data_IF_001180685697
#
_entry.id   IF_001180685697
#
_cell.length_a   1.000
_cell.length_b   1.000
_cell.length_c   1.000
_cell.angle_alpha   90.00
_cell.angle_beta   90.00
_cell.angle_gamma   90.00
#
_symmetry.space_group_name_H-M   'P 1'
#
loop_
_entity.id
_entity.type
_entity.pdbx_description
1 polymer ?
#
# COMPACT_ATOMS: atom_id res chain seq x y z
N UNK A 1 -1.01 -1.92 26.29
CA UNK A 1 -1.80 -0.59 26.51
C UNK A 1 -2.56 -1.10 28.13
N UNK A 2 -3.18 -2.26 28.47
CA UNK A 2 -3.72 -2.65 30.27
C UNK A 2 -2.56 -2.43 30.85
N UNK A 3 -1.13 -3.32 30.52
CA UNK A 3 -0.12 -3.22 31.59
C UNK A 3 0.36 -2.05 31.68
N UNK A 4 0.16 -1.48 30.46
CA UNK A 4 1.27 0.72 30.56
C UNK A 4 -0.05 1.33 31.63
N UNK A 5 -0.95 0.86 31.44
CA UNK A 5 -1.90 1.76 32.37
C UNK A 5 -2.38 1.22 33.80
N UNK A 6 -1.76 -0.12 33.95
CA UNK A 6 -1.56 -0.67 35.41
C UNK A 6 -0.59 -0.49 35.69
N UNK A 7 0.98 0.53 35.48
CA UNK A 7 1.97 0.44 36.09
C UNK A 7 2.22 1.63 36.12
N UNK A 8 1.44 3.20 35.43
CA UNK A 8 1.44 4.29 35.95
C UNK A 8 0.81 4.49 36.99
N UNK A 9 0.82 5.86 37.78
CA UNK A 9 0.13 6.08 38.95
C UNK A 9 -1.22 6.08 38.55
N UNK A 10 -1.70 5.91 40.26
CA UNK A 10 -3.41 5.99 39.94
C UNK A 10 -3.87 7.29 40.36
N UNK A 11 -2.90 8.22 40.90
CA UNK A 11 -3.25 9.49 41.60
C UNK A 11 -2.71 10.31 41.05
N UNK A 12 -3.75 11.33 40.96
CA UNK A 12 -3.69 12.46 39.81
C UNK A 12 -2.82 12.46 38.57
N UNK A 13 -3.40 11.63 37.58
CA UNK A 13 -3.02 11.37 36.65
C UNK A 13 -4.18 11.66 35.85
N UNK A 14 -4.16 12.67 34.47
CA UNK A 14 -4.83 13.06 33.58
C UNK A 14 -4.35 12.31 32.84
N UNK A 15 -5.74 11.55 32.16
CA UNK A 15 -5.92 11.25 30.97
C UNK A 15 -6.70 11.67 29.52
N UNK A 16 -6.08 11.49 28.74
CA UNK A 16 -6.21 11.78 27.36
C UNK A 16 -6.01 11.39 26.42
N UNK A 17 -7.14 11.12 25.39
CA UNK A 17 -7.25 10.30 24.25
C UNK A 17 -7.27 11.31 23.21
N UNK A 18 -7.08 11.28 22.02
CA UNK A 18 -7.01 12.04 20.74
C UNK A 18 -7.14 10.72 19.86
N UNK A 19 -7.87 10.71 19.14
CA UNK A 19 -8.54 9.93 17.73
C UNK A 19 -8.66 11.02 16.68
N UNK A 20 -8.11 11.18 15.49
CA UNK A 20 -9.49 11.55 14.21
C UNK A 20 -10.57 10.84 13.82
N UNK A 21 -10.26 9.58 14.10
CA UNK A 21 -11.63 8.79 13.80
C UNK A 21 -12.27 8.26 14.60
N UNK A 22 -13.52 8.12 15.13
CA UNK A 22 -14.47 7.17 16.28
C UNK A 22 -14.52 6.01 15.98
N UNK A 23 -14.13 5.03 16.36
CA UNK A 23 -14.62 3.51 16.61
C UNK A 23 -15.13 2.55 17.91
N UNK A 24 -15.64 2.33 17.63
CA UNK A 24 -15.96 0.81 18.76
C UNK A 24 -14.64 0.66 19.68
N UNK A 25 -14.04 0.39 18.64
CA UNK A 25 -12.51 -0.01 19.51
C UNK A 25 -11.85 0.87 20.62
N UNK A 26 -12.12 2.40 20.10
CA UNK A 26 -11.50 3.48 20.65
C UNK A 26 -12.18 3.98 21.75
N UNK A 27 -14.06 3.45 21.67
CA UNK A 27 -14.91 3.90 22.28
C UNK A 27 -14.33 3.01 23.80
N UNK A 28 -14.15 1.24 23.66
CA UNK A 28 -13.71 0.36 24.30
C UNK A 28 -12.40 0.73 25.02
N UNK A 29 -11.42 1.12 24.20
CA UNK A 29 -10.11 1.79 24.60
C UNK A 29 -10.08 3.10 25.74
N UNK A 30 -10.65 3.83 25.39
CA UNK A 30 -11.76 4.91 26.21
C UNK A 30 -12.33 4.55 28.02
N UNK A 31 -13.29 3.45 27.41
CA UNK A 31 -14.01 3.11 28.82
C UNK A 31 -13.04 2.54 29.43
N UNK A 32 -11.69 1.76 29.00
CA UNK A 32 -10.48 1.22 29.81
C UNK A 32 -9.27 2.00 30.10
N UNK A 33 -9.01 3.62 29.81
CA UNK A 33 -8.36 4.29 29.98
C UNK A 33 -8.47 5.48 30.86
N UNK A 34 -9.64 5.86 30.32
CA UNK A 34 -10.01 6.82 30.96
C UNK A 34 -11.10 6.82 32.01
N UNK A 35 -10.57 7.64 33.45
CA UNK A 35 -11.77 7.47 34.70
C UNK A 35 -12.77 8.31 33.93
N UNK A 36 -13.85 7.91 35.60
CA UNK A 36 -15.23 8.67 35.37
C UNK A 36 -15.05 10.33 34.86
N UNK A 37 -16.06 10.75 34.06
CA UNK A 37 -15.83 12.32 33.54
C UNK A 37 -15.18 12.75 32.76
N UNK A 38 -15.07 12.04 31.61
CA UNK A 38 -14.57 12.67 30.23
C UNK A 38 -14.82 13.43 29.66
N UNK A 39 -14.39 14.78 29.36
CA UNK A 39 -15.29 15.47 28.26
C UNK A 39 -15.31 15.04 27.06
N UNK A 40 -16.50 14.64 26.13
CA UNK A 40 -16.12 14.10 24.71
C UNK A 40 -16.21 15.16 24.14
N UNK A 41 -15.14 15.69 23.36
CA UNK A 41 -15.21 16.49 22.33
C UNK A 41 -15.14 16.15 20.81
N UNK A 42 -16.76 16.10 20.40
CA UNK A 42 -16.79 15.72 19.12
C UNK A 42 -16.76 17.28 17.78
N UNK A 43 -15.95 17.11 17.55
CA UNK A 43 -15.98 18.59 16.11
C UNK A 43 -16.65 18.02 15.19
N UNK A 44 -16.78 16.92 14.80
CA UNK A 44 -17.33 16.34 13.80
C UNK A 44 -18.83 16.11 13.59
N UNK A 45 -19.22 17.44 14.36
CA UNK A 45 -20.66 17.71 14.29
C UNK A 45 -21.71 17.96 13.05
N UNK A 46 -22.15 16.95 12.10
CA UNK A 46 -22.50 17.34 10.85
C UNK A 46 -21.92 17.13 9.58
N UNK A 47 -20.43 16.75 9.83
CA UNK A 47 -20.00 17.14 8.34
C UNK A 47 -20.10 16.08 7.49
N UNK A 48 -20.57 16.58 6.20
CA UNK A 48 -20.80 15.66 4.69
C UNK A 48 -19.90 14.78 4.38
N UNK A 49 -18.69 14.88 4.87
CA UNK A 49 -17.63 14.33 3.82
C UNK A 49 -16.29 14.26 5.53
N UNK A 50 -16.16 12.72 5.28
CA UNK A 50 -14.87 12.07 6.34
C UNK A 50 -13.60 12.62 5.89
N UNK A 51 -12.95 13.96 5.35
CA UNK A 51 -11.88 14.32 4.63
C UNK A 51 -12.21 15.91 4.56
N UNK A 52 -10.68 16.64 4.50
CA UNK A 52 -10.52 17.97 4.67
C UNK A 52 -11.43 18.45 3.54
N UNK A 53 -11.41 19.60 3.35
CA UNK A 53 -12.07 20.33 2.44
C UNK A 53 -11.19 20.66 1.35
N UNK A 54 -10.06 21.12 1.69
CA UNK A 54 -8.97 21.23 0.42
C UNK A 54 -8.71 20.50 -0.13
N UNK A 55 -9.41 18.80 0.06
CA UNK A 55 -8.59 17.24 -0.63
C UNK A 55 -9.66 17.19 -1.74
N UNK A 56 -8.45 17.55 -3.13
CA UNK A 56 -9.33 16.74 -4.52
C UNK A 56 -9.11 15.36 -4.49
N UNK A 57 -10.00 14.39 -4.59
CA UNK A 57 -9.58 13.25 -4.49
C UNK A 57 -10.47 12.24 -5.58
N UNK A 58 -9.49 11.28 -6.33
CA UNK A 58 -10.25 10.51 -7.43
C UNK A 58 -9.30 9.04 -7.62
N UNK A 59 -9.71 8.59 -8.04
CA UNK A 59 -9.54 6.88 -8.46
C UNK A 59 -9.66 7.09 -9.80
N UNK A 60 -8.14 6.04 -10.42
CA UNK A 60 -8.18 5.52 -11.71
C UNK A 60 -8.12 3.96 -11.74
N UNK A 61 -8.76 3.60 -12.91
CA UNK A 61 -9.38 2.14 -13.27
C UNK A 61 -8.05 1.65 -14.12
N UNK A 62 -7.43 0.76 -13.47
CA UNK A 62 -6.05 0.53 -14.65
C UNK A 62 -5.66 -1.01 -14.48
N UNK A 63 -5.72 -1.74 -15.38
CA UNK A 63 -5.40 -3.29 -15.47
C UNK A 63 -3.85 -3.19 -14.43
N UNK A 64 -3.46 -4.39 -14.14
CA UNK A 64 -2.54 -4.82 -13.41
C UNK A 64 -0.92 -4.19 -13.75
N UNK A 65 -1.20 -5.03 -15.31
CA UNK A 65 0.31 -4.72 -16.31
C UNK A 65 0.76 -3.28 -16.36
N UNK A 66 -0.23 -2.36 -16.62
CA UNK A 66 -0.27 -0.82 -16.54
C UNK A 66 -0.01 -0.02 -15.68
N UNK A 67 -0.48 -0.69 -14.53
CA UNK A 67 -0.70 0.13 -13.09
C UNK A 67 0.64 0.48 -13.06
N UNK A 68 2.19 -0.22 -13.12
CA UNK A 68 3.55 0.61 -12.83
C UNK A 68 3.78 1.77 -14.11
N UNK A 69 3.34 1.03 -15.27
CA UNK A 69 4.06 2.49 -16.35
C UNK A 69 3.06 3.86 -16.14
N UNK A 70 1.55 3.98 -15.29
CA UNK A 70 0.61 4.78 -15.32
C UNK A 70 1.53 5.39 -14.05
N UNK A 71 1.87 4.65 -12.48
CA UNK A 71 2.73 5.32 -11.70
C UNK A 71 3.92 6.33 -12.38
N UNK A 72 4.75 5.36 -13.26
CA UNK A 72 6.33 6.19 -13.51
C UNK A 72 5.88 7.36 -14.41
N UNK A 73 4.63 7.16 -15.10
CA UNK A 73 4.36 8.49 -16.05
C UNK A 73 3.87 9.85 -15.36
N UNK A 74 3.05 9.52 -14.26
CA UNK A 74 2.62 10.35 -13.49
C UNK A 74 3.75 10.66 -12.37
N UNK A 75 4.67 10.16 -11.85
CA UNK A 75 5.71 10.71 -11.23
C UNK A 75 6.25 11.51 -12.45
N UNK A 76 6.72 11.11 -13.35
CA UNK A 76 8.21 12.15 -14.20
C UNK A 76 7.04 13.48 -14.56
N UNK A 77 5.95 13.39 -14.65
CA UNK A 77 5.52 14.82 -14.97
C UNK A 77 5.67 15.39 -13.70
N UNK A 78 5.00 14.86 -12.48
CA UNK A 78 5.11 15.50 -11.00
C UNK A 78 6.73 15.96 -10.27
N UNK A 79 7.64 15.66 -11.00
CA UNK A 79 8.63 15.41 -10.47
C UNK A 79 9.43 16.53 -9.42
N UNK A 80 9.01 17.58 -9.64
CA UNK A 80 9.05 19.19 -9.25
C UNK A 80 7.76 19.28 -7.71
N UNK A 81 7.12 18.12 -7.68
CA UNK A 81 6.45 18.18 -6.50
C UNK A 81 6.38 17.26 -5.43
N UNK A 82 5.89 17.55 -3.99
CA UNK A 82 6.41 16.48 -3.02
C UNK A 82 4.91 15.62 -3.12
N UNK A 83 5.61 14.68 -3.05
CA UNK A 83 4.53 13.18 -3.44
C UNK A 83 5.02 12.29 -3.14
N UNK A 84 4.25 11.35 -1.82
CA UNK A 84 3.65 10.45 -0.96
C UNK A 84 3.24 9.09 -1.63
N UNK A 85 4.35 7.97 -2.40
CA UNK A 85 3.10 6.83 -2.86
C UNK A 85 2.91 5.34 -1.98
N UNK A 86 1.62 5.06 -1.54
CA UNK A 86 1.44 4.16 -0.83
C UNK A 86 1.56 2.62 -1.13
N UNK A 87 2.35 2.06 -1.04
CA UNK A 87 1.99 0.41 -1.17
C UNK A 87 2.09 -0.97 -0.30
N UNK A 88 1.23 -2.01 -0.49
CA UNK A 88 0.85 -2.60 0.58
C UNK A 88 2.13 -3.39 1.00
N UNK A 89 2.89 -3.55 0.85
CA UNK A 89 4.34 -4.39 1.35
C UNK A 89 5.59 -3.44 1.70
N UNK A 90 6.60 -4.16 2.15
CA UNK A 90 7.88 -3.64 2.90
C UNK A 90 8.82 -3.85 0.89
N UNK A 91 8.43 -5.26 0.98
CA UNK A 91 9.27 -5.71 -0.12
C UNK A 91 8.89 -4.93 -1.68
N UNK A 92 7.92 -5.01 -1.52
CA UNK A 92 7.36 -3.98 -2.66
C UNK A 92 7.99 -2.28 -2.40
N UNK A 93 7.64 -1.86 -1.45
CA UNK A 93 8.83 -0.37 -1.47
C UNK A 93 9.83 -0.84 -1.70
N UNK A 94 10.43 -1.73 -0.86
CA UNK A 94 12.21 -1.40 -1.58
C UNK A 94 12.33 -1.94 -3.16
N UNK A 95 11.85 -2.75 -3.67
CA UNK A 95 11.26 -3.24 -4.60
C UNK A 95 11.46 -1.81 -5.68
N UNK A 96 10.30 -1.15 -5.68
CA UNK A 96 9.73 0.00 -6.32
C UNK A 96 10.77 1.18 -6.20
N UNK A 97 10.87 1.41 -4.53
CA UNK A 97 12.36 2.22 -4.68
C UNK A 97 13.76 1.66 -5.59
N UNK A 98 14.32 0.53 -5.69
CA UNK A 98 15.19 0.47 -6.19
C UNK A 98 15.33 0.79 -7.78
N UNK A 99 14.14 0.07 -8.30
CA UNK A 99 13.35 0.41 -9.64
C UNK A 99 13.29 1.48 -10.17
N UNK A 100 12.55 2.68 -9.45
CA UNK A 100 12.44 3.87 -9.97
C UNK A 100 14.25 4.63 -9.69
N UNK A 101 14.50 4.48 -8.65
CA UNK A 101 16.13 4.57 -8.82
C UNK A 101 17.08 4.38 -9.65
N UNK A 102 16.83 3.22 -10.33
CA UNK A 102 17.22 2.54 -11.91
C UNK A 102 17.20 3.14 -13.08
N UNK A 103 15.94 3.68 -12.81
CA UNK A 103 15.74 4.37 -14.08
C UNK A 103 15.07 6.18 -13.78
N UNK A 104 16.01 6.38 -13.55
CA UNK A 104 16.81 8.30 -13.19
C UNK A 104 15.87 8.59 -12.63
N UNK A 105 14.79 7.83 -11.94
CA UNK A 105 13.53 8.82 -11.03
C UNK A 105 14.01 9.08 -9.58
N UNK A 106 14.69 9.72 -8.91
CA UNK A 106 15.02 9.65 -7.51
C UNK A 106 13.83 9.36 -6.74
N UNK A 107 13.97 8.57 -6.15
CA UNK A 107 12.73 8.36 -4.83
C UNK A 107 13.48 7.79 -3.64
N UNK A 108 12.88 8.59 -2.35
CA UNK A 108 13.23 8.28 -0.98
C UNK A 108 12.06 7.29 -0.55
N UNK A 109 12.80 5.83 0.03
CA UNK A 109 12.31 4.43 0.44
C UNK A 109 11.66 4.36 2.07
N UNK A 110 10.56 4.20 2.32
CA UNK A 110 10.40 3.95 4.04
C UNK A 110 9.39 2.99 4.14
N UNK A 111 9.74 1.88 4.93
CA UNK A 111 9.36 0.99 5.27
C UNK A 111 9.86 0.00 6.61
N UNK A 112 9.28 -0.92 7.14
CA UNK A 112 9.42 -0.86 8.83
C UNK A 112 10.56 -2.10 8.83
N UNK A 113 10.97 -2.95 7.71
CA UNK A 113 11.99 -3.47 7.77
C UNK A 113 13.66 -2.88 8.07
N UNK A 114 13.33 -1.46 7.62
CA UNK A 114 14.53 -0.53 7.91
C UNK A 114 15.08 -0.41 9.15
N UNK A 115 16.42 -0.05 8.86
CA UNK A 115 17.06 0.54 10.55
C UNK A 115 16.40 1.39 10.91
N UNK A 116 15.95 1.51 11.90
CA UNK A 116 15.50 3.06 12.59
C UNK A 116 16.56 4.08 12.25
N UNK A 117 18.43 4.29 12.43
CA UNK A 117 18.82 5.52 12.09
C UNK A 117 18.23 5.48 10.29
N UNK A 118 18.05 4.31 9.51
CA UNK A 118 17.81 4.93 8.23
C UNK A 118 16.32 5.90 8.16
N UNK A 119 15.36 5.16 8.64
CA UNK A 119 14.34 5.51 8.99
C UNK A 119 13.88 6.89 9.16
N UNK A 120 14.75 7.70 10.16
CA UNK A 120 15.11 8.71 10.60
C UNK A 120 15.30 9.50 9.71
N UNK A 121 16.77 9.58 9.32
CA UNK A 121 17.56 10.17 8.28
C UNK A 121 16.33 10.28 7.04
N UNK A 122 15.83 9.31 6.27
CA UNK A 122 15.03 9.29 4.90
C UNK A 122 14.07 10.19 5.57
N UNK A 123 12.95 10.11 6.69
CA UNK A 123 12.12 11.15 6.79
C UNK A 123 12.37 12.19 7.04
N UNK A 124 13.71 12.88 7.64
CA UNK A 124 14.20 14.30 8.02
C UNK A 124 14.18 14.75 6.60
N UNK A 125 15.14 14.15 5.45
CA UNK A 125 15.51 14.39 4.57
C UNK A 125 14.17 14.96 3.66
N UNK A 126 13.03 14.04 3.34
CA UNK A 126 12.01 14.01 2.93
C UNK A 126 11.28 15.40 3.58
N UNK A 127 11.26 15.98 4.95
CA UNK A 127 10.72 16.64 5.47
C UNK A 127 10.66 17.85 5.12
N UNK A 128 12.36 17.96 5.31
CA UNK A 128 13.36 19.44 4.65
C UNK A 128 13.57 19.56 3.32
N UNK A 129 13.31 18.71 2.36
CA UNK A 129 12.89 18.67 0.89
C UNK A 129 12.24 19.69 0.21
N UNK A 130 11.89 20.36 -0.54
CA UNK A 130 10.89 21.16 -1.18
C UNK A 130 10.13 20.01 -1.77
N UNK A 131 10.62 19.55 -2.96
CA UNK A 131 10.08 18.32 -4.04
C UNK A 131 10.12 17.28 -3.31
N UNK A 132 9.94 16.20 -3.88
CA UNK A 132 10.47 15.00 -4.18
C UNK A 132 9.32 13.59 -3.65
N UNK A 133 10.05 12.65 -3.96
CA UNK A 133 8.93 10.91 -3.92
C UNK A 133 9.53 10.08 -2.48
N UNK A 134 8.45 10.02 -2.00
CA UNK A 134 8.85 8.95 -0.63
C UNK A 134 7.60 8.19 -1.12
N UNK A 135 8.49 6.59 -1.66
CA UNK A 135 7.97 5.33 -1.69
C UNK A 135 7.38 4.94 -0.21
N UNK A 136 6.17 4.31 0.58
CA UNK A 136 6.49 3.99 2.12
C UNK A 136 5.38 2.96 2.09
N UNK A 137 5.37 2.04 3.28
CA UNK A 137 3.85 1.76 3.80
C UNK A 137 3.09 2.64 4.81
N UNK A 138 2.01 2.12 4.73
CA UNK A 138 1.43 2.35 6.01
C UNK A 138 2.51 2.68 7.39
N UNK A 139 3.18 2.26 7.60
CA UNK A 139 4.41 3.03 8.63
C UNK A 139 4.31 4.66 8.85
N UNK A 140 4.13 4.90 7.77
CA UNK A 140 4.02 6.49 6.81
C UNK A 140 2.76 7.40 7.27
N UNK A 141 1.85 6.69 7.09
CA UNK A 141 0.21 6.88 7.36
C UNK A 141 -0.42 7.79 9.25
N UNK A 142 0.22 6.70 10.18
CA UNK A 142 -0.10 7.25 11.19
C UNK A 142 1.57 7.56 11.89
N UNK A 143 0.96 8.82 12.51
CA UNK A 143 2.12 9.44 13.84
C UNK A 143 2.86 10.54 13.23
N UNK A 144 3.72 10.15 12.40
CA UNK A 144 4.95 10.95 11.53
C UNK A 144 4.20 12.25 11.16
N UNK A 145 4.33 13.13 11.38
CA UNK A 145 4.31 14.48 11.27
C UNK A 145 4.88 14.98 9.91
N UNK A 146 4.53 14.52 8.30
CA UNK A 146 4.98 15.14 7.29
C UNK A 146 4.27 16.08 6.60
N UNK A 147 4.97 17.18 6.31
CA UNK A 147 4.44 18.05 6.05
C UNK A 147 3.86 18.39 4.61
N UNK A 148 2.35 19.21 4.77
CA UNK A 148 1.88 19.57 3.45
C UNK A 148 2.44 18.82 2.40
N UNK A 149 2.01 17.60 2.16
CA UNK A 149 2.49 17.16 0.77
C UNK A 149 1.18 17.90 -0.56
N UNK A 150 2.28 17.63 -1.80
CA UNK A 150 1.07 18.28 -2.97
C UNK A 150 -0.13 17.16 -3.39
N UNK A 151 0.62 15.68 -3.40
CA UNK A 151 0.03 14.29 -3.97
C UNK A 151 0.28 13.47 -2.85
N UNK A 152 -0.64 12.68 -2.73
CA UNK A 152 -1.09 11.48 -2.42
C UNK A 152 -1.34 10.25 -3.31
N UNK A 153 -0.69 9.26 -3.44
CA UNK A 153 -0.75 8.34 -4.54
C UNK A 153 -0.81 6.83 -3.73
N UNK A 154 -2.37 6.23 -3.81
CA UNK A 154 -2.39 5.04 -3.43
C UNK A 154 -2.43 3.81 -4.26
N UNK A 155 -0.99 3.65 -4.67
CA UNK A 155 -0.79 2.75 -5.93
C UNK A 155 -1.23 1.25 -5.43
N UNK A 156 -1.16 0.70 -4.13
CA UNK A 156 -2.38 -0.24 -3.23
C UNK A 156 -3.14 0.16 -2.85
N UNK A 157 -4.46 0.17 -3.31
CA UNK A 157 -5.62 0.55 -2.49
C UNK A 157 -5.55 -0.22 -1.00
N UNK A 158 -5.89 1.09 0.18
CA UNK A 158 -5.82 -0.03 1.96
C UNK A 158 -7.05 -0.75 1.55
N UNK A 159 -7.19 -1.87 2.71
CA UNK A 159 -7.88 -2.91 2.76
C UNK A 159 -9.45 -1.94 4.16
N UNK A 160 -9.09 -0.74 3.93
CA UNK A 160 -9.81 -0.39 5.42
C UNK A 160 -10.45 1.23 5.07
N UNK A 161 -11.00 1.68 4.42
CA UNK A 161 -11.72 3.11 4.61
C UNK A 161 -11.05 4.20 5.54
N UNK A 162 -10.76 3.59 6.63
CA UNK A 162 -10.12 4.30 8.07
C UNK A 162 -8.57 4.38 7.47
N UNK A 163 -7.59 3.44 6.56
CA UNK A 163 -6.89 3.54 6.38
C UNK A 163 -6.17 4.62 5.32
N UNK A 164 -7.23 4.59 4.07
CA UNK A 164 -7.57 5.78 3.13
C UNK A 164 -7.47 7.16 3.81
N UNK A 165 -8.37 7.18 4.66
CA UNK A 165 -8.14 8.65 5.49
C UNK A 165 -7.34 8.92 6.19
N UNK A 166 -6.92 8.33 6.51
CA UNK A 166 -5.39 8.58 7.37
C UNK A 166 -4.27 8.29 6.53
N UNK A 167 -4.33 7.97 4.75
CA UNK A 167 -3.17 8.31 3.90
C UNK A 167 -3.53 9.44 3.45
N UNK A 168 -4.79 9.89 3.11
CA UNK A 168 -4.88 11.01 2.28
C UNK A 168 -4.96 12.30 3.79
N UNK A 169 -5.10 12.28 4.22
CA UNK A 169 -4.74 13.08 5.70
C UNK A 169 -3.30 13.46 6.11
N UNK A 170 -2.50 13.08 5.69
CA UNK A 170 -1.10 13.79 5.08
C UNK A 170 -1.36 15.15 4.40
N UNK A 171 -2.22 15.04 3.32
CA UNK A 171 -1.89 16.35 2.15
C UNK A 171 -3.37 17.23 2.57
N UNK A 172 -3.43 18.52 1.96
CA UNK A 172 -4.54 19.38 2.55
C UNK A 172 -4.09 19.56 3.99
N UNK A 173 -3.08 19.34 4.90
CA UNK A 173 -2.69 19.82 6.12
C UNK A 173 -2.90 21.16 6.70
N UNK A 174 -4.14 21.69 7.44
CA UNK A 174 -4.04 23.56 7.75
C UNK A 174 -4.97 24.11 6.34
N UNK A 175 -5.23 25.63 7.45
CA UNK A 175 -6.41 25.55 6.84
C UNK A 175 -5.70 26.99 5.39
N UNK A 176 -6.63 26.67 4.72
CA UNK A 176 -6.25 27.33 3.05
C UNK A 176 -5.35 26.05 2.28
N UNK A 177 -4.57 25.23 2.62
CA UNK A 177 -3.64 24.31 1.61
C UNK A 177 -4.15 23.39 1.28
N UNK A 178 -4.07 23.12 0.07
CA UNK A 178 -4.32 22.35 -0.98
C UNK A 178 -3.94 20.96 -1.07
N UNK A 179 -4.71 20.22 -1.47
CA UNK A 179 -3.90 18.45 -1.81
C UNK A 179 -4.75 17.92 -2.87
N UNK A 180 -3.42 16.74 -3.11
CA UNK A 180 -4.71 16.07 -4.20
C UNK A 180 -4.22 14.00 -3.55
N UNK A 181 -5.33 13.85 -4.04
CA UNK A 181 -5.03 12.04 -3.90
C UNK A 181 -5.78 11.53 -4.93
N UNK A 182 -4.92 10.12 -5.61
CA UNK A 182 -5.33 9.23 -6.41
C UNK A 182 -5.08 8.08 -6.10
N UNK A 183 -5.86 7.44 -6.18
CA UNK A 183 -5.75 6.04 -5.52
C UNK A 183 -6.32 4.77 -6.65
N UNK A 184 -5.58 4.17 -7.15
CA UNK A 184 -5.22 3.35 -8.39
C UNK A 184 -6.03 1.96 -7.74
N UNK A 185 -7.21 1.81 -8.58
CA UNK A 185 -7.60 0.21 -8.38
C UNK A 185 -7.76 -0.41 -10.01
N UNK A 186 -7.71 -1.94 -9.92
CA UNK A 186 -7.92 -3.33 -10.65
C UNK A 186 -9.41 -2.82 -11.01
N UNK A 187 -9.81 -2.89 -12.61
CA UNK A 187 -11.51 -3.50 -12.44
C UNK A 187 -12.12 -4.45 -11.34
N UNK A 188 -11.79 -5.35 -10.67
CA UNK A 188 -12.14 -6.66 -9.83
C UNK A 188 -11.92 -5.46 -8.12
N UNK A 189 -11.63 -4.80 -8.10
CA UNK A 189 -11.34 -3.99 -6.32
C UNK A 189 -12.64 -2.79 -6.25
N UNK A 190 -13.10 -2.61 -7.94
CA UNK A 190 -14.02 -1.59 -7.74
C UNK A 190 -15.26 -1.59 -6.50
N UNK A 191 -15.44 -2.82 -6.03
CA UNK A 191 -16.08 -3.03 -5.20
C UNK A 191 -15.64 -2.50 -3.73
N UNK A 192 -14.45 -1.67 -3.74
CA UNK A 192 -13.69 -1.20 -2.23
C UNK A 192 -14.69 0.44 -2.62
N UNK A 193 -14.62 1.02 -3.67
CA UNK A 193 -15.78 2.46 -4.01
C UNK A 193 -16.57 2.56 -2.90
N UNK A 194 -17.88 1.45 -2.67
CA UNK A 194 -18.99 1.34 -1.90
C UNK A 194 -18.31 1.40 -0.51
N UNK A 195 -17.36 1.16 0.02
CA UNK A 195 -16.86 1.27 1.65
C UNK A 195 -16.39 2.44 1.49
N UNK A 196 -15.93 3.13 0.69
CA UNK A 196 -15.52 4.40 0.13
C UNK A 196 -16.73 5.47 0.64
N UNK A 197 -17.95 5.08 0.14
CA UNK A 197 -18.82 5.89 -0.19
C UNK A 197 -19.58 5.84 1.11
N UNK A 198 -19.88 5.06 1.81
CA UNK A 198 -20.03 4.35 3.06
C UNK A 198 -19.91 5.24 4.02
N UNK A 199 -18.22 5.37 4.07
CA UNK A 199 -17.77 5.99 4.98
C UNK A 199 -17.56 7.97 4.73
N UNK A 200 -18.54 8.30 3.84
CA UNK A 200 -18.58 9.88 3.43
C UNK A 200 -17.42 10.21 2.46
N UNK A 201 -16.36 9.79 1.77
CA UNK A 201 -15.58 10.08 1.20
C UNK A 201 -15.82 10.29 -0.51
N UNK A 202 -15.78 11.47 -1.23
CA UNK A 202 -16.91 11.97 -2.27
C UNK A 202 -15.06 11.47 -3.27
N UNK A 203 -15.56 10.82 -4.36
CA UNK A 203 -14.41 10.27 -5.07
C UNK A 203 -14.60 10.88 -6.51
N UNK A 204 -13.77 11.01 -7.52
CA UNK A 204 -13.97 11.42 -9.02
C UNK A 204 -13.33 10.31 -9.46
N UNK A 205 -13.83 9.84 -10.41
CA UNK A 205 -12.96 9.17 -11.22
C UNK A 205 -12.04 9.86 -12.58
N UNK A 206 -10.75 9.34 -12.34
CA UNK A 206 -10.16 10.47 -13.21
C UNK A 206 -9.53 9.05 -14.64
N UNK A 207 -9.84 9.62 -15.97
CA UNK A 207 -9.55 8.81 -17.13
C UNK A 207 -7.92 8.87 -17.17
N UNK A 208 -6.87 8.18 -17.60
CA UNK A 208 -5.83 8.28 -18.02
C UNK A 208 -5.97 7.92 -19.14
N UNK A 209 -5.45 8.92 -20.55
CA UNK A 209 -5.50 8.67 -21.64
C UNK A 209 -4.10 7.70 -21.99
N UNK A 210 -4.56 6.60 -22.53
CA UNK A 210 -3.28 5.62 -22.99
C UNK A 210 -1.90 5.92 -23.50
N UNK A 211 -2.14 6.89 -24.18
CA UNK A 211 -1.48 7.62 -25.56
C UNK A 211 -0.73 8.49 -24.82
N UNK A 212 -0.72 9.13 -23.34
CA UNK A 212 0.03 9.25 -22.25
C UNK A 212 0.99 8.76 -21.53
N UNK A 213 0.59 7.33 -21.23
CA UNK A 213 1.41 6.72 -21.03
C UNK A 213 2.66 6.12 -21.27
N UNK A 214 4.19 6.13 -20.64
CA UNK A 214 5.25 5.59 -21.17
C UNK A 214 5.43 4.16 -21.23
N UNK A 215 5.63 3.93 -22.63
CA UNK A 215 6.07 2.65 -23.16
C UNK A 215 7.43 2.06 -22.81
N UNK A 216 7.72 2.34 -21.44
CA UNK A 216 8.85 1.45 -20.70
C UNK A 216 8.54 -0.07 -20.58
N UNK A 217 7.73 -0.69 -20.77
CA UNK A 217 7.55 -2.34 -20.23
C UNK A 217 8.64 -3.13 -21.07
N UNK A 218 9.06 -3.02 -22.11
CA UNK A 218 10.42 -4.02 -22.46
C UNK A 218 11.59 -3.50 -22.06
N UNK A 219 11.76 -2.20 -21.46
CA UNK A 219 13.13 -1.28 -20.71
C UNK A 219 12.74 -2.27 -19.56
N UNK A 220 11.40 -2.33 -18.44
CA UNK A 220 12.07 -2.42 -17.31
C UNK A 220 11.55 -4.32 -17.53
N UNK A 221 11.38 -4.75 -17.97
CA UNK A 221 11.57 -6.46 -18.42
C UNK A 221 13.09 -6.57 -18.39
N UNK A 222 13.64 -5.89 -19.92
CA UNK A 222 15.14 -6.20 -19.68
C UNK A 222 16.36 -5.69 -18.65
N UNK A 223 15.51 -4.77 -17.76
CA UNK A 223 16.46 -4.27 -16.38
C UNK A 223 16.24 -5.23 -15.19
N UNK A 224 15.08 -5.77 -15.34
CA UNK A 224 14.78 -6.82 -14.31
C UNK A 224 15.09 -8.19 -14.43
N UNK A 225 15.40 -8.75 -15.90
CA UNK A 225 16.07 -9.42 -15.66
C UNK A 225 17.70 -9.71 -16.30
N UNK A 226 17.89 -8.75 -16.55
CA UNK A 226 19.39 -8.39 -16.45
C UNK A 226 20.55 -8.24 -15.30
N UNK A 227 19.21 -7.40 -14.43
CA UNK A 227 19.90 -6.97 -12.91
C UNK A 227 19.80 -8.35 -11.92
N UNK A 228 20.56 -9.16 -11.73
CA UNK A 228 20.17 -10.45 -10.47
C UNK A 228 19.81 -9.32 -9.14
N UNK A 229 20.07 -8.42 -8.59
CA UNK A 229 19.48 -8.04 -7.38
C UNK A 229 18.30 -7.76 -7.55
N UNK A 230 17.88 -6.92 -8.50
CA UNK A 230 16.73 -6.35 -8.82
C UNK A 230 15.58 -7.08 -9.53
N UNK A 231 16.22 -8.53 -9.85
CA UNK A 231 15.28 -10.14 -9.75
C UNK A 231 14.48 -10.12 -8.95
N UNK A 232 15.88 -10.60 -7.66
CA UNK A 232 15.50 -10.81 -6.49
C UNK A 232 14.34 -10.00 -5.60
N UNK A 233 14.84 -9.02 -5.45
CA UNK A 233 13.85 -7.86 -4.92
C UNK A 233 12.37 -7.93 -5.90
N UNK A 234 12.73 -7.92 -6.87
CA UNK A 234 10.98 -8.22 -7.98
C UNK A 234 10.09 -9.26 -7.32
N UNK A 235 11.06 -10.51 -7.30
CA UNK A 235 10.49 -11.94 -6.87
C UNK A 235 9.81 -11.76 -6.02
N UNK A 236 10.75 -11.00 -4.20
CA UNK A 236 10.35 -11.19 -2.78
C UNK A 236 9.45 -9.60 -2.91
N UNK A 237 9.31 -8.75 -4.02
CA UNK A 237 8.09 -7.89 -3.73
C UNK A 237 6.43 -8.67 -4.36
N UNK A 238 6.58 -9.46 -5.37
CA UNK A 238 5.47 -10.37 -6.15
C UNK A 238 4.92 -10.70 -4.95
N UNK A 239 5.70 -11.87 -4.39
CA UNK A 239 5.41 -12.93 -3.09
C UNK A 239 4.57 -11.80 -2.94
N UNK A 240 5.14 -10.89 -1.62
CA UNK A 240 4.40 -10.33 -0.95
C UNK A 240 3.73 -9.51 -1.18
N UNK A 241 3.32 -8.89 -2.04
CA UNK A 241 2.58 -7.79 -3.00
C UNK A 241 0.93 -9.00 -3.06
N UNK A 242 1.13 -10.69 -3.21
CA UNK A 242 -0.23 -11.35 -3.30
C UNK A 242 -0.02 -11.87 -1.76
N UNK A 243 0.75 -11.88 -0.99
CA UNK A 243 0.97 -12.42 0.10
C UNK A 243 -0.29 -11.02 1.26
N UNK A 244 0.03 -9.99 1.02
CA UNK A 244 -0.73 -8.71 1.33
C UNK A 244 -2.22 -8.76 0.67
N UNK A 245 -2.50 -9.09 -0.29
CA UNK A 245 -3.57 -9.14 -1.22
C UNK A 245 -4.49 -10.31 -0.75
N UNK A 246 -3.66 -11.43 -0.31
CA UNK A 246 -4.54 -12.44 0.23
C UNK A 246 -4.61 -12.30 1.80
N UNK A 247 -4.10 -11.35 2.42
CA UNK A 247 -4.52 -11.11 3.47
C UNK A 247 -5.62 -10.03 4.24
N UNK A 248 -5.94 -9.55 3.04
CA UNK A 248 -6.87 -8.30 3.05
C UNK A 248 -8.16 -9.01 3.73
N UNK A 249 -8.95 -7.55 4.76
CA UNK A 249 -10.07 -8.23 5.41
C UNK A 249 -11.34 -8.06 4.43
N UNK A 250 -11.40 -7.56 3.58
CA UNK A 250 -12.50 -7.67 2.44
C UNK A 250 -12.50 -8.71 1.33
N UNK A 251 -12.69 -9.54 1.75
CA UNK A 251 -12.69 -10.87 0.96
C UNK A 251 -13.76 -10.70 -0.46
N UNK A 252 -14.66 -9.86 -0.12
CA UNK A 252 -15.51 -9.81 -1.19
C UNK A 252 -14.71 -8.89 -2.31
N UNK A 253 -13.98 -7.94 -2.40
CA UNK A 253 -13.25 -6.90 -3.28
C UNK A 253 -12.28 -7.75 -3.28
N UNK A 254 -11.54 -7.72 -2.74
CA UNK A 254 -9.94 -8.15 -2.96
C UNK A 254 -9.83 -9.71 -2.75
N UNK A 255 -10.33 -10.42 -4.01
CA UNK A 255 -10.41 -11.73 -4.05
C UNK A 255 -9.48 -12.48 -5.12
N UNK A 256 -8.19 -13.25 -4.38
CA UNK A 256 -7.11 -13.55 -5.40
C UNK A 256 -6.90 -14.26 -6.10
N UNK A 257 -8.12 -15.28 -6.07
CA UNK A 257 -8.27 -16.08 -7.18
C UNK A 257 -8.64 -15.39 -8.61
N UNK A 258 -9.25 -14.23 -8.54
CA UNK A 258 -9.82 -13.96 -9.44
C UNK A 258 -8.27 -12.60 -9.85
N UNK A 259 -7.41 -12.65 -9.18
CA UNK A 259 -5.82 -11.63 -10.58
C UNK A 259 -5.53 -12.66 -11.06
N UNK A 260 -5.54 -11.52 -12.47
CA UNK A 260 -4.24 -11.83 -13.34
C UNK A 260 -3.27 -11.77 -12.88
N UNK A 261 -2.35 -12.94 -12.32
CA UNK A 261 -1.33 -13.03 -11.95
C UNK A 261 -0.16 -12.98 -12.85
N UNK A 262 -0.77 -13.01 -14.24
CA UNK A 262 0.17 -12.59 -15.39
C UNK A 262 0.30 -11.40 -15.48
N UNK A 263 -0.78 -10.51 -15.67
CA UNK A 263 -0.85 -9.14 -15.57
C UNK A 263 0.28 -8.56 -14.65
N UNK A 264 0.02 -8.96 -13.37
CA UNK A 264 0.51 -8.77 -12.00
C UNK A 264 2.14 -8.69 -12.10
N UNK A 265 2.39 -10.33 -12.71
CA UNK A 265 4.09 -10.42 -12.74
C UNK A 265 4.55 -9.50 -13.85
N UNK A 266 3.61 -9.13 -14.73
CA UNK A 266 3.95 -7.69 -15.90
C UNK A 266 4.55 -6.47 -15.49
N UNK A 267 3.69 -6.13 -14.19
CA UNK A 267 3.92 -4.66 -12.87
C UNK A 267 5.30 -5.20 -12.27
N UNK A 268 5.33 -6.10 -12.17
CA UNK A 268 7.05 -6.40 -11.55
C UNK A 268 8.26 -6.85 -12.44
N UNK A 269 7.71 -6.39 -13.79
CA UNK A 269 8.61 -6.68 -14.86
C UNK A 269 9.19 -8.19 -15.02
N UNK A 270 7.90 -8.91 -14.89
CA UNK A 270 8.44 -10.57 -15.61
C UNK A 270 7.83 -10.66 -16.60
N UNK A 271 8.39 -11.33 -17.57
CA UNK A 271 7.33 -11.89 -18.71
C UNK A 271 6.48 -12.75 -18.74
N UNK A 272 6.76 -13.23 -17.75
CA UNK A 272 5.89 -14.59 -16.82
C UNK A 272 6.09 -14.94 -15.46
N UNK A 273 4.64 -15.28 -14.70
CA UNK A 273 4.72 -15.54 -13.69
C UNK A 273 6.15 -16.26 -12.65
N UNK A 274 6.83 -15.28 -12.05
CA UNK A 274 8.17 -16.00 -11.72
C UNK A 274 7.37 -17.51 -10.65
N UNK A 275 7.84 -18.48 -10.55
CA UNK A 275 7.27 -19.26 -9.27
C UNK A 275 7.94 -19.36 -8.12
N UNK A 276 6.65 -18.97 -7.47
CA UNK A 276 6.99 -18.38 -5.98
C UNK A 276 5.87 -19.91 -5.00
N UNK A 277 6.49 -19.97 -4.06
CA UNK A 277 5.65 -20.90 -2.79
C UNK A 277 4.66 -19.85 -2.15
N UNK A 278 3.44 -19.93 -2.64
CA UNK A 278 2.56 -19.13 -1.87
C UNK A 278 1.52 -19.82 -0.68
N UNK A 279 2.37 -20.00 0.55
CA UNK A 279 1.16 -20.48 1.35
C UNK A 279 -0.05 -19.67 1.35
N UNK A 280 -1.06 -19.87 0.18
CA UNK A 280 -2.21 -19.22 0.06
C UNK A 280 -3.08 -20.53 1.27
N UNK A 281 -3.89 -19.50 2.40
CA UNK A 281 -4.53 -20.52 3.16
C UNK A 281 -5.69 -21.10 2.46
N UNK A 282 -5.91 -22.69 2.46
CA UNK A 282 -6.46 -23.34 1.65
C UNK A 282 -8.29 -22.75 1.39
N UNK A 283 -8.32 -22.56 -0.03
CA UNK A 283 -9.49 -22.36 -0.84
C UNK A 283 -9.66 -22.20 -2.02
N UNK A 284 -9.03 -23.60 -2.59
CA UNK A 284 -8.62 -23.31 -4.17
C UNK A 284 -7.62 -25.00 -4.47
N UNK A 285 -7.96 -26.05 -3.84
CA UNK A 285 -7.21 -27.44 -4.66
C UNK A 285 -8.00 -27.11 -6.37
N UNK A 286 -5.91 -26.86 -7.07
CA UNK A 286 -6.05 -27.70 -7.77
C UNK A 286 -4.97 -28.80 -7.88
N UNK A 287 -5.35 -30.06 -7.99
CA UNK A 287 -4.75 -31.34 -7.48
C UNK A 287 -3.61 -31.22 -8.78
N UNK A 288 -2.56 -31.69 -8.32
CA UNK A 288 -1.39 -31.60 -9.70
C UNK A 288 -2.02 -32.93 -10.54
N UNK A 289 -2.15 -33.25 -12.14
CA UNK A 289 -2.40 -33.92 -12.86
C UNK A 289 -0.97 -35.05 -12.68
N UNK A 290 -1.29 -36.31 -12.03
CA UNK A 290 -0.36 -36.83 -12.53
C UNK A 290 -0.33 -37.62 -13.71
N UNK A 291 0.85 -37.46 -14.88
CA UNK A 291 0.66 -38.44 -15.87
C UNK A 291 2.18 -37.59 -16.50
N UNK A 292 3.09 -37.89 -16.06
CA UNK A 292 4.39 -38.68 -16.83
C UNK A 292 5.01 -40.06 -16.47
N UNK A 293 4.99 -41.13 -17.06
CA UNK A 293 5.60 -42.04 -17.36
C UNK A 293 6.46 -42.71 -16.34
N UNK A 294 5.62 -44.10 -16.36
CA UNK A 294 6.21 -45.47 -15.80
C UNK A 294 7.22 -44.99 -17.37
N UNK A 295 8.10 -45.73 -17.41
CA UNK A 295 8.71 -46.25 -18.22
C UNK A 295 10.09 -46.94 -17.90
N UNK A 296 10.47 -48.11 -17.37
CA UNK A 296 11.21 -49.17 -17.82
C UNK A 296 12.60 -48.85 -16.88
N UNK A 297 12.98 -49.75 -15.70
CA UNK A 297 13.80 -50.77 -15.63
C UNK A 297 13.59 -51.73 -15.07
N UNK A 298 13.21 -53.28 -15.06
CA UNK A 298 14.44 -53.85 -15.34
C UNK A 298 15.39 -54.87 -14.55
N UNK A 299 14.50 -56.14 -14.35
CA UNK A 299 14.91 -56.94 -13.93
C UNK A 299 16.55 -56.94 -13.54
N UNK A 300 16.98 -57.19 -12.11
CA UNK A 300 17.81 -58.14 -11.70
C UNK A 300 17.82 -58.73 -10.25
N UNK A 301 17.58 -60.27 -10.27
CA UNK A 301 18.00 -61.29 -9.08
C UNK A 301 19.07 -61.19 -8.86
N UNK A 302 19.93 -61.18 -7.97
CA UNK A 302 20.86 -62.01 -7.12
C UNK A 302 20.83 -62.00 -5.85
N UNK A 303 19.97 -62.58 -4.79
CA UNK A 303 21.32 -63.26 -4.17
C UNK A 303 22.22 -63.29 -3.71
N UNK A 304 23.00 -63.07 -2.60
CA UNK A 304 23.32 -63.82 -1.49
C UNK A 304 22.99 -63.27 0.06
#
# INVERSE_FOLDING_TARGET
MRQIIKILPRENRQSMLFSATQTTKVEDLARMSLRAGPLYINVDGEDETSTADGLEQGYVVCDSDKRFLLLFSFLKRNIKKKIIVFLSSCNCVKFYGELLNYIDLPVLDLHGKQKQQKRTNTFFEFCNAKTGILVCTDVAARGLDIPAVDWIIQFDPPDDPRDYIHRVGRTARGSGKRGKSLMFLSPTELGFLRYLKAAKVPLNEYEFPTNKIANVQSQLEKLVSSNYWLNQSAKDGYRSYLQAYASHSLKQVYQIDKLDLVKVAKGFGFDAPPKINISIGASGKTAPTRDDKYKKGGFNKKRQ
#
